data_IF_581221286207
#
_entry.id   IF_581221286207
#
_cell.length_a   1.000
_cell.length_b   1.000
_cell.length_c   1.000
_cell.angle_alpha   90.00
_cell.angle_beta   90.00
_cell.angle_gamma   90.00
#
_symmetry.space_group_name_H-M   'P 1'
#
loop_
_entity.id
_entity.type
_entity.pdbx_description
1 polymer ?
#
# COMPACT_ATOMS: atom_id res chain seq x y z
N UNK A 1 24.85 6.77 -17.82
CA UNK A 1 25.02 5.89 -16.55
C UNK A 1 23.85 6.98 -15.88
N UNK A 2 22.77 5.84 -15.18
CA UNK A 2 22.08 6.00 -13.88
C UNK A 2 22.31 5.17 -12.52
N UNK A 3 22.11 6.79 -11.96
CA UNK A 3 22.70 6.12 -10.66
C UNK A 3 21.82 5.44 -9.56
N UNK A 4 20.53 6.14 -9.77
CA UNK A 4 19.43 5.29 -8.87
C UNK A 4 17.96 4.75 -10.17
N UNK A 5 17.47 3.91 -9.99
CA UNK A 5 16.80 3.62 -10.59
C UNK A 5 15.14 3.07 -10.31
N UNK A 6 14.05 3.60 -10.34
CA UNK A 6 13.31 3.37 -9.34
C UNK A 6 12.43 2.40 -10.50
N UNK A 7 11.28 1.53 -9.94
CA UNK A 7 10.79 0.22 -10.46
C UNK A 7 9.39 0.49 -10.40
N UNK A 8 8.59 1.06 -10.79
CA UNK A 8 6.84 1.18 -10.35
C UNK A 8 6.13 0.74 -11.77
N UNK A 9 5.09 0.10 -10.94
CA UNK A 9 3.86 -0.64 -11.90
C UNK A 9 3.31 0.69 -12.80
N UNK A 10 2.69 1.45 -11.97
CA UNK A 10 1.60 2.29 -12.02
C UNK A 10 2.18 3.79 -11.94
N UNK A 11 1.37 4.86 -12.88
CA UNK A 11 1.85 6.42 -12.52
C UNK A 11 1.58 6.66 -11.66
N UNK A 12 0.32 6.85 -10.43
CA UNK A 12 -0.18 6.64 -9.14
C UNK A 12 1.41 6.16 -8.32
N UNK A 13 1.70 5.37 -8.62
CA UNK A 13 3.31 4.79 -7.79
C UNK A 13 4.11 5.73 -7.76
N UNK A 14 4.51 5.78 -8.95
CA UNK A 14 5.36 7.30 -9.44
C UNK A 14 5.38 8.03 -8.62
N UNK A 15 3.86 8.64 -8.61
CA UNK A 15 3.80 10.07 -8.38
C UNK A 15 3.87 9.77 -6.62
N UNK A 16 3.50 8.80 -5.85
CA UNK A 16 3.56 8.58 -4.31
C UNK A 16 5.28 8.61 -3.69
N UNK A 17 5.98 7.56 -4.20
CA UNK A 17 7.24 7.64 -4.22
C UNK A 17 8.49 7.89 -4.66
N UNK A 18 8.42 7.81 -5.91
CA UNK A 18 9.84 7.75 -6.71
C UNK A 18 9.76 9.51 -7.05
N UNK A 19 8.83 9.83 -7.59
CA UNK A 19 8.57 11.49 -8.35
C UNK A 19 9.36 12.49 -6.74
N UNK A 20 8.42 12.07 -5.21
CA UNK A 20 9.02 12.84 -4.17
C UNK A 20 10.27 12.67 -3.62
N UNK A 21 10.47 11.60 -3.84
CA UNK A 21 11.91 10.69 -3.47
C UNK A 21 13.23 11.61 -4.49
N UNK A 22 12.75 11.66 -5.38
CA UNK A 22 13.87 12.25 -6.69
C UNK A 22 13.69 13.72 -6.45
N UNK A 23 12.41 14.19 -5.86
CA UNK A 23 13.16 15.84 -5.78
C UNK A 23 14.08 16.25 -4.20
N UNK A 24 13.98 15.25 -3.49
CA UNK A 24 14.79 15.32 -2.15
C UNK A 24 16.13 14.71 -2.55
N UNK A 25 16.24 13.92 -3.65
CA UNK A 25 17.70 13.29 -3.82
C UNK A 25 18.45 14.53 -4.84
N UNK A 26 17.47 15.44 -5.52
CA UNK A 26 18.39 16.24 -6.37
C UNK A 26 18.62 17.49 -5.56
N UNK A 27 17.75 17.89 -4.05
CA UNK A 27 18.61 18.75 -2.97
C UNK A 27 19.38 18.44 -2.68
N UNK A 28 19.57 16.93 -2.35
CA UNK A 28 20.93 16.29 -1.68
C UNK A 28 21.92 16.67 -2.86
N UNK A 29 21.98 16.14 -4.34
CA UNK A 29 23.10 16.07 -5.55
C UNK A 29 22.36 16.47 -6.38
N UNK A 30 22.44 17.56 -7.12
CA UNK A 30 21.95 17.58 -8.00
C UNK A 30 22.29 17.16 -9.75
N UNK A 31 23.62 16.77 -9.28
CA UNK A 31 24.08 15.76 -10.57
C UNK A 31 23.38 14.16 -10.72
N UNK A 32 23.16 13.91 -9.63
CA UNK A 32 22.58 12.54 -9.44
C UNK A 32 21.79 11.94 -11.14
N UNK A 33 21.76 11.21 -11.77
CA UNK A 33 21.15 10.73 -12.68
C UNK A 33 19.95 9.55 -12.36
N UNK A 34 18.96 10.06 -12.12
CA UNK A 34 17.65 9.68 -11.41
C UNK A 34 16.78 8.53 -13.09
N UNK A 35 16.97 7.67 -12.88
CA UNK A 35 15.82 6.79 -14.04
C UNK A 35 14.33 6.34 -13.50
N UNK A 36 13.32 5.92 -14.00
CA UNK A 36 12.13 4.70 -13.29
C UNK A 36 11.86 4.51 -14.65
N UNK A 37 11.61 3.20 -14.14
CA UNK A 37 11.04 1.65 -15.15
C UNK A 37 9.30 1.63 -14.96
N UNK A 38 8.81 1.74 -15.52
CA UNK A 38 7.50 1.70 -15.27
C UNK A 38 6.21 0.95 -16.52
N UNK A 39 5.15 0.60 -16.19
CA UNK A 39 4.32 0.09 -17.26
C UNK A 39 3.58 1.10 -17.17
N UNK A 40 2.77 2.05 -16.88
CA UNK A 40 2.30 3.41 -17.08
C UNK A 40 3.45 4.72 -17.05
N UNK A 41 3.61 5.23 -18.43
CA UNK A 41 4.27 6.20 -18.61
C UNK A 41 3.63 7.35 -17.93
N UNK A 42 4.29 8.50 -17.12
CA UNK A 42 4.22 9.80 -17.57
C UNK A 42 3.47 10.66 -18.65
N UNK A 43 2.91 11.45 -18.54
CA UNK A 43 3.05 12.13 -18.99
C UNK A 43 3.21 13.37 -19.61
N UNK A 44 3.72 14.68 -20.59
CA UNK A 44 4.37 15.98 -20.54
C UNK A 44 3.84 16.38 -19.25
N UNK A 45 2.89 16.60 -18.72
CA UNK A 45 1.99 17.48 -17.45
C UNK A 45 2.85 16.83 -16.26
N UNK A 46 3.07 15.91 -16.38
CA UNK A 46 3.80 15.13 -14.78
C UNK A 46 5.30 15.92 -14.60
N UNK A 47 5.15 16.91 -13.92
CA UNK A 47 6.67 17.59 -13.19
C UNK A 47 7.34 16.52 -12.97
N UNK A 48 8.76 15.93 -13.09
CA UNK A 48 9.15 15.40 -11.74
C UNK A 48 10.91 15.72 -12.35
N UNK A 49 11.22 15.52 -11.27
CA UNK A 49 12.78 15.62 -11.24
C UNK A 49 13.75 14.24 -11.65
N UNK A 50 12.56 13.35 -12.73
CA UNK A 50 13.28 11.86 -13.17
C UNK A 50 14.16 12.15 -14.14
N UNK A 51 15.50 11.71 -14.60
CA UNK A 51 16.06 12.10 -15.68
C UNK A 51 15.59 11.12 -16.88
N UNK A 52 15.03 9.73 -16.70
CA UNK A 52 15.30 8.75 -17.78
C UNK A 52 14.04 7.94 -17.44
N UNK A 53 12.94 8.06 -18.26
CA UNK A 53 12.20 6.98 -18.17
C UNK A 53 11.78 6.02 -19.29
N UNK A 54 11.94 4.41 -19.17
CA UNK A 54 11.67 3.52 -19.77
C UNK A 54 10.67 2.47 -19.36
N UNK A 55 9.83 2.45 -20.57
CA UNK A 55 8.72 1.35 -20.25
C UNK A 55 9.53 -0.13 -19.90
N UNK A 56 8.86 -0.51 -19.19
CA UNK A 56 8.89 -2.14 -19.13
C UNK A 56 8.97 -2.65 -20.06
N UNK A 57 7.88 -2.25 -20.58
CA UNK A 57 7.49 -3.67 -22.23
C UNK A 57 8.88 -3.44 -23.21
N UNK A 58 9.63 -1.95 -23.16
CA UNK A 58 10.95 -1.84 -24.11
C UNK A 58 11.93 -2.61 -23.70
N UNK A 59 11.83 -3.09 -22.54
CA UNK A 59 13.45 -4.19 -21.82
C UNK A 59 13.12 -5.50 -22.19
N UNK A 60 13.89 -5.81 -23.50
CA UNK A 60 13.72 -7.33 -23.75
C UNK A 60 14.69 -7.83 -23.00
N UNK A 61 15.94 -7.73 -22.80
CA UNK A 61 16.82 -8.11 -21.94
C UNK A 61 17.33 -7.38 -20.55
N UNK A 62 16.86 -7.78 -19.13
CA UNK A 62 16.96 -6.79 -18.02
C UNK A 62 18.67 -6.64 -18.08
N UNK A 63 19.57 -7.75 -18.01
CA UNK A 63 21.03 -7.45 -17.63
C UNK A 63 21.47 -7.02 -18.83
N UNK A 64 21.31 -6.33 -20.16
CA UNK A 64 21.85 -5.96 -21.22
C UNK A 64 21.02 -4.56 -21.12
N UNK A 65 19.79 -4.12 -20.28
CA UNK A 65 19.76 -2.94 -19.62
C UNK A 65 20.38 -2.25 -18.99
N UNK A 66 20.41 -2.92 -18.03
CA UNK A 66 21.28 -2.90 -16.11
C UNK A 66 22.65 -2.21 -16.44
N UNK A 67 23.03 -3.25 -17.21
CA UNK A 67 24.42 -2.93 -17.38
C UNK A 67 25.07 -1.74 -18.62
N UNK A 68 24.27 -1.87 -20.08
CA UNK A 68 24.46 -0.66 -20.85
C UNK A 68 23.72 0.50 -20.60
N UNK A 69 23.04 0.67 -19.44
CA UNK A 69 22.95 2.01 -18.76
C UNK A 69 23.48 2.19 -17.85
N UNK A 70 24.60 1.40 -17.13
CA UNK A 70 25.31 1.68 -15.95
C UNK A 70 24.62 1.43 -14.68
N UNK A 71 22.87 1.16 -14.30
CA UNK A 71 22.72 1.24 -13.29
C UNK A 71 23.45 0.96 -11.79
N UNK A 72 23.22 1.29 -10.82
CA UNK A 72 24.12 1.21 -9.70
C UNK A 72 23.31 0.92 -8.90
N UNK A 73 22.20 0.95 -8.38
CA UNK A 73 20.88 1.04 -7.17
C UNK A 73 18.98 0.97 -7.98
N UNK A 74 18.77 -0.43 -7.38
CA UNK A 74 17.32 0.29 -8.11
C UNK A 74 16.64 0.26 -6.87
N UNK A 75 15.38 0.80 -6.74
CA UNK A 75 14.31 1.20 -5.28
C UNK A 75 12.91 0.77 -6.15
N UNK A 76 11.96 -0.34 -4.97
CA UNK A 76 11.01 -0.76 -5.58
C UNK A 76 10.35 -0.47 -4.02
N UNK A 77 8.97 -0.56 -4.28
CA UNK A 77 7.72 -0.14 -3.50
C UNK A 77 7.28 -1.68 -2.89
N UNK A 78 7.34 -2.91 -3.68
CA UNK A 78 6.83 -4.13 -3.39
C UNK A 78 7.55 -5.09 -4.04
N UNK A 79 7.11 -6.24 -3.64
CA UNK A 79 7.77 -7.93 -3.74
C UNK A 79 6.56 -8.16 -4.20
N UNK A 80 6.68 -7.83 -5.82
CA UNK A 80 5.61 -8.30 -6.27
C UNK A 80 6.50 -9.18 -7.59
N UNK A 81 6.00 -10.01 -8.49
CA UNK A 81 6.57 -11.13 -9.60
C UNK A 81 7.24 -10.44 -10.09
N UNK A 82 6.99 -9.06 -11.07
CA UNK A 82 7.78 -8.20 -11.62
C UNK A 82 9.01 -7.82 -10.80
N UNK A 83 8.76 -7.33 -9.85
CA UNK A 83 9.82 -6.72 -8.63
C UNK A 83 11.08 -8.35 -8.62
N UNK A 84 10.60 -8.96 -8.29
CA UNK A 84 11.01 -9.87 -8.18
C UNK A 84 12.78 -10.03 -9.28
N UNK A 85 11.81 -10.65 -10.53
CA UNK A 85 12.43 -10.26 -11.53
C UNK A 85 13.73 -9.66 -11.61
N UNK A 86 13.61 -7.99 -11.32
CA UNK A 86 14.91 -7.57 -11.43
C UNK A 86 15.33 -7.63 -10.08
N UNK A 87 15.31 -7.71 -9.28
CA UNK A 87 15.62 -8.20 -7.89
C UNK A 87 16.66 -9.02 -7.84
N UNK A 88 16.26 -10.02 -8.72
CA UNK A 88 17.46 -11.71 -9.34
C UNK A 88 18.44 -11.42 -10.20
N UNK A 89 18.08 -10.05 -11.34
CA UNK A 89 18.86 -9.48 -12.01
C UNK A 89 19.93 -8.61 -10.90
N UNK A 90 19.52 -7.91 -10.51
CA UNK A 90 20.18 -6.92 -10.02
C UNK A 90 21.44 -7.46 -8.38
N UNK A 91 20.69 -8.74 -7.88
CA UNK A 91 21.45 -9.69 -7.64
C UNK A 91 22.95 -9.96 -7.93
N UNK A 92 22.25 -10.37 -8.77
CA UNK A 92 23.10 -11.82 -9.68
C UNK A 92 24.41 -10.57 -10.13
N UNK A 93 24.33 -8.86 -10.60
CA UNK A 93 25.03 -8.20 -11.35
C UNK A 93 25.75 -7.42 -10.28
N UNK A 94 25.47 -7.56 -8.89
CA UNK A 94 26.03 -6.93 -8.25
C UNK A 94 25.49 -5.04 -7.93
N UNK A 95 24.10 -5.28 -8.27
CA UNK A 95 23.31 -4.04 -8.29
C UNK A 95 22.96 -4.00 -6.63
N UNK A 96 22.91 -2.95 -5.77
CA UNK A 96 22.37 -1.92 -4.97
C UNK A 96 20.60 -2.11 -4.89
N UNK A 97 20.15 -2.71 -4.10
CA UNK A 97 18.37 -3.09 -3.99
C UNK A 97 17.89 -2.40 -2.44
N UNK A 98 17.06 -1.59 -2.74
CA UNK A 98 16.07 -1.22 -1.30
C UNK A 98 15.02 -1.58 -1.99
N UNK A 99 13.92 -1.61 -0.74
CA UNK A 99 12.70 -1.70 -0.70
C UNK A 99 12.05 -0.70 -0.01
N UNK A 100 11.07 -0.10 0.03
CA UNK A 100 10.19 0.87 0.48
C UNK A 100 8.82 -0.01 0.68
N UNK A 101 8.55 0.26 1.83
CA UNK A 101 7.51 0.03 2.30
C UNK A 101 6.19 0.38 2.13
N UNK A 102 5.10 -0.21 1.08
CA UNK A 102 3.81 0.48 0.38
C UNK A 102 2.55 -0.05 1.86
N UNK A 103 2.25 0.65 2.06
CA UNK A 103 0.71 0.66 3.45
C UNK A 103 1.22 -0.73 4.49
N UNK A 104 0.04 -0.81 4.63
CA UNK A 104 -0.30 -1.84 6.14
C UNK A 104 0.18 -3.29 4.71
N UNK A 105 0.71 -4.12 5.28
CA UNK A 105 1.04 -5.80 5.38
C UNK A 105 0.29 -6.63 5.24
N UNK A 106 -0.82 -7.09 4.85
CA UNK A 106 -1.89 -8.22 5.21
C UNK A 106 -0.88 -9.34 4.49
N UNK A 107 -1.78 -10.36 5.04
CA UNK A 107 -0.96 -12.32 5.35
C UNK A 107 -2.07 -12.34 3.46
N UNK A 108 -2.40 -12.02 3.23
CA UNK A 108 -3.00 -12.04 1.76
C UNK A 108 -4.45 -12.49 1.68
N UNK A 109 -5.19 -12.15 1.05
CA UNK A 109 -6.95 -12.33 0.76
C UNK A 109 -6.69 -14.48 0.45
N UNK A 110 -7.96 -14.90 1.39
CA UNK A 110 -7.78 -16.38 0.89
C UNK A 110 -8.61 -16.69 -0.57
N UNK A 111 -7.71 -17.14 -1.51
CA UNK A 111 -8.90 -17.63 -3.06
C UNK A 111 -9.53 -17.99 -2.80
N UNK A 112 -10.15 -19.09 -1.34
CA UNK A 112 -11.34 -19.48 -1.37
C UNK A 112 -12.19 -18.47 -1.10
N UNK A 113 -12.12 -17.35 -0.56
CA UNK A 113 -13.00 -17.00 -0.33
C UNK A 113 -13.68 -15.71 -1.58
N UNK A 114 -13.26 -16.20 -2.52
CA UNK A 114 -13.36 -15.32 -3.62
C UNK A 114 -14.78 -16.46 -4.40
N UNK A 115 -16.00 -15.95 -4.22
CA UNK A 115 -17.06 -16.43 -4.37
C UNK A 115 -17.10 -16.75 -6.26
N UNK A 116 -18.18 -17.73 -6.75
CA UNK A 116 -18.07 -18.02 -7.89
C UNK A 116 -19.11 -17.37 -8.92
N UNK A 117 -19.15 -15.90 -8.44
CA UNK A 117 -19.48 -14.78 -8.62
C UNK A 117 -18.74 -14.02 -9.24
N UNK A 118 -17.51 -14.44 -9.31
CA UNK A 118 -15.96 -14.20 -9.55
C UNK A 118 -15.15 -14.61 -10.34
N UNK A 119 -15.98 -15.61 -11.22
CA UNK A 119 -15.54 -15.91 -12.46
C UNK A 119 -15.24 -15.39 -13.87
N UNK A 120 -15.86 -14.42 -13.82
CA UNK A 120 -15.63 -13.19 -14.53
C UNK A 120 -14.53 -12.09 -13.95
N UNK A 121 -14.12 -12.04 -12.95
CA UNK A 121 -13.25 -11.11 -12.56
C UNK A 121 -12.09 -12.25 -12.81
N UNK A 122 -12.43 -13.54 -12.76
CA UNK A 122 -10.77 -14.63 -12.93
C UNK A 122 -10.64 -14.25 -14.61
N UNK A 123 -11.76 -14.30 -15.76
CA UNK A 123 -11.46 -13.87 -16.95
C UNK A 123 -10.30 -12.74 -17.21
N UNK A 124 -10.92 -11.50 -16.36
CA UNK A 124 -10.14 -10.52 -16.63
C UNK A 124 -8.36 -10.68 -15.81
N UNK A 125 -8.57 -11.65 -14.88
CA UNK A 125 -7.27 -12.03 -14.86
C UNK A 125 -6.25 -12.32 -15.27
N UNK A 126 -6.79 -13.44 -16.23
CA UNK A 126 -5.59 -14.52 -17.35
C UNK A 126 -4.61 -13.64 -17.76
N UNK A 127 -4.99 -12.73 -18.43
CA UNK A 127 -3.91 -11.76 -19.00
C UNK A 127 -2.30 -11.48 -17.63
N UNK A 128 -2.98 -11.47 -16.82
CA UNK A 128 -1.75 -11.11 -15.34
C UNK A 128 -1.47 -12.46 -15.15
N UNK A 129 -1.79 -13.63 -14.98
CA UNK A 129 -1.52 -14.81 -14.83
C UNK A 129 -0.68 -15.45 -15.68
N UNK A 130 -1.02 -15.43 -17.04
CA UNK A 130 -0.26 -15.53 -17.85
C UNK A 130 1.34 -14.82 -18.06
N UNK A 131 1.71 -13.43 -18.13
CA UNK A 131 2.11 -12.72 -17.40
C UNK A 131 3.22 -13.69 -16.47
N UNK A 132 2.54 -13.48 -15.92
CA UNK A 132 3.31 -14.03 -14.05
C UNK A 132 3.98 -15.14 -14.63
N UNK A 133 3.32 -16.22 -15.25
CA UNK A 133 3.70 -17.41 -15.35
C UNK A 133 5.29 -17.38 -16.85
N UNK A 134 4.68 -16.27 -17.81
CA UNK A 134 5.94 -15.82 -18.28
C UNK A 134 7.23 -15.02 -17.70
N UNK A 135 6.84 -14.15 -16.55
CA UNK A 135 8.35 -14.42 -16.07
C UNK A 135 8.99 -14.95 -15.18
N UNK A 136 8.15 -16.26 -14.74
CA UNK A 136 8.82 -17.20 -13.54
C UNK A 136 9.47 -17.80 -14.05
N UNK A 137 8.96 -18.34 -15.98
CA UNK A 137 9.64 -19.04 -16.72
C UNK A 137 11.56 -18.73 -16.96
N UNK A 138 10.90 -16.77 -17.19
CA UNK A 138 12.50 -16.20 -17.61
C UNK A 138 13.04 -16.24 -16.56
N UNK A 139 12.73 -15.62 -15.09
CA UNK A 139 13.41 -16.12 -14.12
C UNK A 139 13.98 -17.61 -13.68
N UNK A 140 13.48 -18.48 -14.09
CA UNK A 140 13.58 -19.93 -13.35
C UNK A 140 14.65 -20.44 -14.52
N UNK A 141 14.93 -20.19 -15.76
CA UNK A 141 15.86 -20.18 -16.97
C UNK A 141 16.82 -19.39 -16.36
N UNK A 142 16.67 -18.06 -16.27
CA UNK A 142 17.95 -17.30 -15.63
C UNK A 142 18.67 -18.11 -14.63
N UNK A 143 18.16 -18.75 -13.16
CA UNK A 143 18.92 -18.90 -12.25
C UNK A 143 18.55 -19.96 -12.54
N UNK A 144 18.91 -21.17 -13.16
CA UNK A 144 18.70 -22.06 -13.57
C UNK A 144 18.07 -22.90 -12.46
N UNK A 145 16.67 -23.04 -11.54
CA UNK A 145 15.53 -23.67 -11.34
C UNK A 145 14.75 -24.22 -12.21
N UNK A 146 13.75 -25.41 -11.22
CA UNK A 146 13.11 -26.22 -12.34
C UNK A 146 11.41 -25.21 -11.78
N UNK A 147 11.30 -24.43 -13.29
CA UNK A 147 9.92 -24.19 -13.09
C UNK A 147 8.76 -24.96 -12.80
N UNK A 148 8.48 -26.03 -12.80
CA UNK A 148 7.95 -27.06 -12.31
C UNK A 148 7.29 -26.81 -10.90
N UNK A 149 9.03 -26.83 -10.34
CA UNK A 149 8.71 -26.58 -8.58
C UNK A 149 7.94 -25.10 -8.16
N UNK A 150 8.96 -24.28 -8.94
CA UNK A 150 8.51 -22.83 -8.36
C UNK A 150 6.71 -22.76 -8.77
N UNK A 151 6.18 -23.17 -10.42
CA UNK A 151 5.01 -23.04 -10.60
C UNK A 151 3.92 -23.81 -9.50
N UNK A 152 4.34 -25.63 -8.98
CA UNK A 152 3.82 -26.17 -8.21
C UNK A 152 3.72 -25.32 -6.63
N UNK A 153 4.50 -24.31 -6.39
CA UNK A 153 4.59 -23.77 -5.36
C UNK A 153 3.31 -22.48 -5.30
N UNK A 154 3.46 -21.90 -6.29
CA UNK A 154 2.57 -20.89 -6.87
C UNK A 154 1.35 -21.10 -7.18
N UNK A 155 0.58 -22.17 -7.26
CA UNK A 155 -0.89 -22.93 -7.27
C UNK A 155 -1.08 -23.06 -6.14
N UNK A 156 -0.40 -23.77 -5.56
CA UNK A 156 -0.80 -24.86 -4.05
C UNK A 156 -1.14 -23.89 -2.67
N UNK A 157 0.34 -22.67 -2.49
CA UNK A 157 0.12 -21.61 -1.86
C UNK A 157 -0.98 -20.97 -1.93
N UNK A 158 -2.05 -20.53 -0.98
CA UNK A 158 -3.30 -19.87 -1.08
C UNK A 158 -2.61 -18.45 -0.26
N UNK A 159 -1.71 -18.20 1.16
CA UNK A 159 -1.19 -17.18 1.36
C UNK A 159 0.60 -17.47 1.19
N UNK A 160 0.43 -15.63 1.08
CA UNK A 160 2.17 -15.47 0.86
C UNK A 160 2.91 -15.90 -0.14
N UNK A 161 1.95 -15.96 -1.57
CA UNK A 161 2.96 -16.58 -2.91
C UNK A 161 4.37 -16.37 -3.09
N UNK A 162 4.74 -14.25 -3.03
CA UNK A 162 5.34 -14.14 -3.35
C UNK A 162 6.44 -14.38 -2.43
N UNK A 163 6.37 -14.35 -1.51
CA UNK A 163 7.23 -14.54 -0.19
C UNK A 163 7.90 -16.41 -0.40
N UNK A 164 6.87 -17.19 -0.50
CA UNK A 164 7.12 -18.57 -0.64
C UNK A 164 8.08 -18.91 -2.23
N UNK A 165 8.06 -18.00 -2.84
CA UNK A 165 8.33 -17.92 -4.55
C UNK A 165 9.88 -17.55 -4.22
N UNK A 166 9.89 -16.76 -3.68
CA UNK A 166 11.09 -15.86 -3.37
C UNK A 166 12.48 -16.63 -2.58
N UNK A 167 12.13 -17.51 -2.06
CA UNK A 167 12.68 -18.50 -1.08
C UNK A 167 13.51 -19.59 -2.43
N UNK A 168 12.43 -19.75 -3.26
CA UNK A 168 12.89 -20.84 -4.47
C UNK A 168 14.06 -20.79 -5.52
N UNK A 169 14.89 -19.27 -5.91
CA UNK A 169 16.13 -18.93 -5.99
C UNK A 169 17.34 -19.19 -5.45
N UNK A 170 17.76 -18.96 -6.05
CA UNK A 170 19.69 -19.29 -5.79
C UNK A 170 20.14 -18.50 -4.50
N UNK A 171 19.55 -17.24 -4.93
CA UNK A 171 19.67 -15.76 -4.13
C UNK A 171 18.07 -15.74 -3.04
N UNK A 172 18.04 -15.59 -2.13
CA UNK A 172 16.72 -15.01 -1.68
C UNK A 172 16.48 -13.36 -2.25
N UNK A 173 15.19 -13.44 -2.54
CA UNK A 173 14.54 -12.34 -3.58
C UNK A 173 14.10 -11.58 -2.34
N UNK A 174 15.18 -10.91 -1.69
CA UNK A 174 14.59 -9.78 -1.18
C UNK A 174 15.51 -8.45 -1.06
N UNK A 175 15.60 -7.75 -1.02
CA UNK A 175 16.65 -6.33 -1.49
C UNK A 175 17.15 -6.30 0.00
N UNK A 176 18.67 -5.35 -0.44
CA UNK A 176 19.94 -5.10 0.92
C UNK A 176 18.91 -4.69 2.05
N UNK A 177 17.94 -3.60 2.08
CA UNK A 177 17.72 -3.10 2.97
C UNK A 177 15.78 -2.83 2.67
N UNK A 178 15.69 -2.95 4.00
CA UNK A 178 14.00 -2.10 3.88
C UNK A 178 13.89 -1.04 4.51
N UNK A 179 12.95 0.26 4.15
CA UNK A 179 12.66 1.34 4.56
C UNK A 179 11.32 0.77 5.37
N UNK A 180 11.17 0.66 6.39
CA UNK A 180 9.48 1.16 7.31
C UNK A 180 8.75 1.84 7.71
N UNK A 181 7.12 2.35 7.41
CA UNK A 181 7.04 3.33 8.14
C UNK A 181 6.39 3.19 9.31
N UNK A 182 6.87 2.32 10.19
CA UNK A 182 6.65 2.52 11.59
C UNK A 182 7.24 1.20 12.04
N UNK A 183 8.31 0.95 13.59
CA UNK A 183 8.59 0.02 14.15
C UNK A 183 8.33 -0.92 14.08
N UNK A 184 6.36 -1.29 14.08
CA UNK A 184 5.41 -2.43 14.31
C UNK A 184 5.84 -3.34 13.02
N UNK A 185 6.50 -2.90 12.40
CA UNK A 185 6.50 -3.72 10.66
C UNK A 185 7.97 -4.61 10.89
N UNK A 186 8.93 -4.34 11.86
CA UNK A 186 10.07 -4.66 11.83
C UNK A 186 10.03 -6.37 11.98
N UNK A 187 9.51 -6.57 13.12
CA UNK A 187 9.30 -8.19 13.50
C UNK A 187 8.43 -8.43 12.45
N UNK A 188 7.47 -8.32 11.80
CA UNK A 188 6.77 -8.86 9.75
C UNK A 188 7.86 -8.99 8.88
N UNK A 189 9.04 -7.79 8.45
CA UNK A 189 10.09 -8.51 7.94
C UNK A 189 11.07 -9.38 8.38
N UNK A 190 11.16 -9.30 9.71
CA UNK A 190 12.47 -10.28 10.33
C UNK A 190 11.62 -11.64 10.10
N UNK A 191 10.46 -11.77 10.56
CA UNK A 191 9.82 -13.21 10.53
C UNK A 191 9.11 -14.01 9.30
N UNK A 192 8.79 -13.25 8.76
CA UNK A 192 7.73 -13.06 7.36
C UNK A 192 8.79 -13.41 5.95
N UNK A 193 9.69 -12.01 5.88
CA UNK A 193 10.61 -12.12 4.81
C UNK A 193 11.74 -12.43 4.45
N UNK A 194 12.31 -12.38 6.24
CA UNK A 194 13.90 -12.93 6.23
C UNK A 194 14.81 -11.70 6.34
N UNK A 195 14.56 -10.81 6.69
CA UNK A 195 15.70 -9.90 6.59
C UNK A 195 16.02 -9.91 8.06
N UNK A 196 17.40 -9.31 8.17
CA UNK A 196 17.97 -9.01 9.40
C UNK A 196 17.67 -7.81 9.81
N UNK A 197 17.67 -7.72 11.43
CA UNK A 197 17.27 -6.30 11.92
C UNK A 197 18.44 -5.11 11.24
N UNK A 198 19.85 -5.59 10.80
CA UNK A 198 20.27 -4.35 10.69
C UNK A 198 20.10 -4.03 9.28
N UNK A 199 19.08 -4.77 7.95
CA UNK A 199 18.93 -4.38 7.07
C UNK A 199 17.56 -3.45 6.55
N UNK A 200 17.02 -3.21 8.02
CA UNK A 200 15.55 -2.21 8.10
C UNK A 200 16.08 -1.17 8.70
N UNK A 201 15.38 -0.06 8.29
CA UNK A 201 15.19 1.51 8.54
C UNK A 201 13.98 1.92 8.42
N UNK A 202 13.62 2.51 9.60
CA UNK A 202 12.59 3.36 9.88
C UNK A 202 12.88 4.50 9.31
N UNK A 203 11.56 4.78 8.30
CA UNK A 203 11.65 6.49 7.71
C UNK A 203 10.17 7.58 8.13
N UNK A 204 9.23 6.43 8.30
CA UNK A 204 8.12 7.01 8.53
C UNK A 204 7.07 6.50 7.39
N UNK A 205 5.76 7.01 7.77
CA UNK A 205 4.60 7.14 6.93
C UNK A 205 4.77 8.46 6.21
N UNK A 206 5.06 8.23 4.47
CA UNK A 206 4.94 9.09 3.93
C UNK A 206 3.51 9.99 3.58
N UNK A 207 2.58 8.85 4.10
CA UNK A 207 0.82 9.94 4.23
C UNK A 207 0.60 10.84 5.25
N UNK A 208 1.85 11.01 6.06
CA UNK A 208 1.91 11.87 7.44
C UNK A 208 2.98 13.13 7.17
N UNK A 209 3.42 12.94 6.15
CA UNK A 209 4.72 14.08 6.14
C UNK A 209 3.60 15.40 5.85
N UNK A 210 4.23 16.19 7.28
CA UNK A 210 3.48 17.16 7.33
C UNK A 210 2.41 17.05 7.82
N UNK A 211 1.76 16.29 8.57
CA UNK A 211 0.44 15.85 9.16
C UNK A 211 0.94 16.35 10.54
N UNK A 212 -0.25 16.96 10.91
CA UNK A 212 -0.32 17.80 12.28
C UNK A 212 -1.52 17.48 12.76
N UNK A 213 -1.57 16.85 13.61
CA UNK A 213 -3.02 16.66 14.39
C UNK A 213 -3.51 17.89 15.04
N UNK A 214 -4.75 18.42 14.55
CA UNK A 214 -5.42 19.77 14.35
C UNK A 214 -5.75 20.12 15.99
N UNK A 215 -5.90 18.61 16.79
CA UNK A 215 -6.67 18.23 18.14
C UNK A 215 -8.05 19.12 18.00
N UNK A 216 -8.32 19.54 17.59
CA UNK A 216 -9.84 20.64 17.20
C UNK A 216 -10.77 19.26 16.40
N UNK A 217 -11.50 18.39 16.62
CA UNK A 217 -12.42 17.88 15.59
C UNK A 217 -13.87 18.32 15.60
N UNK A 218 -14.38 18.11 14.19
CA UNK A 218 -15.69 19.12 13.95
C UNK A 218 -16.64 17.25 14.91
N UNK A 219 -17.80 18.01 15.35
CA UNK A 219 -18.63 16.65 15.49
C UNK A 219 -19.72 16.19 14.21
N UNK A 220 -18.85 15.12 13.70
CA UNK A 220 -19.25 14.87 12.32
C UNK A 220 -18.87 13.28 12.41
N UNK A 221 -19.33 12.60 11.24
CA UNK A 221 -18.85 11.08 11.13
C UNK A 221 -18.28 11.12 9.77
N UNK A 222 -17.18 10.75 9.75
CA UNK A 222 -16.20 9.97 8.49
C UNK A 222 -16.29 9.13 7.76
N UNK A 223 -16.89 8.13 6.99
CA UNK A 223 -17.22 6.96 6.63
C UNK A 223 -16.01 7.13 5.69
N UNK A 224 -14.84 5.93 5.83
CA UNK A 224 -14.11 5.81 4.99
C UNK A 224 -13.99 4.88 3.62
N UNK A 225 -14.97 4.69 2.32
CA UNK A 225 -15.26 4.04 1.92
C UNK A 225 -14.06 3.20 1.07
N UNK A 226 -14.49 2.03 0.41
CA UNK A 226 -13.35 1.11 0.15
C UNK A 226 -13.80 1.08 -1.37
N UNK A 227 -13.30 -0.15 -1.75
CA UNK A 227 -13.81 -0.47 -3.48
C UNK A 227 -14.33 -2.11 -3.53
N UNK A 228 -14.61 -2.33 -2.57
CA UNK A 228 -15.02 -3.58 -1.91
C UNK A 228 -16.49 -4.11 -3.25
N UNK A 229 -17.11 -3.61 -3.97
CA UNK A 229 -18.36 -4.11 -4.52
C UNK A 229 -17.63 -3.72 -6.35
N UNK A 230 -16.62 -2.62 -6.51
CA UNK A 230 -16.34 -2.62 -7.55
C UNK A 230 -15.03 -3.57 -8.20
N UNK A 231 -14.44 -4.27 -6.89
CA UNK A 231 -13.15 -5.19 -6.85
C UNK A 231 -13.95 -6.72 -6.83
N UNK A 232 -15.32 -6.54 -6.58
CA UNK A 232 -15.68 -7.81 -6.75
C UNK A 232 -15.79 -8.88 -5.08
N UNK A 233 -15.12 -7.94 -4.10
CA UNK A 233 -14.34 -8.48 -2.62
C UNK A 233 -15.72 -8.58 -1.97
N UNK A 234 -16.84 -7.65 -2.05
CA UNK A 234 -17.86 -7.54 -1.56
C UNK A 234 -19.48 -7.83 -2.38
N UNK A 235 -20.12 -8.91 -2.32
CA UNK A 235 -21.14 -8.64 -3.07
C UNK A 235 -21.88 -7.22 -3.06
N UNK A 236 -22.51 -6.50 -3.91
CA UNK A 236 -23.40 -5.61 -4.03
C UNK A 236 -24.33 -5.62 -2.89
N UNK A 237 -25.25 -6.67 -2.53
CA UNK A 237 -26.35 -6.77 -2.13
C UNK A 237 -26.41 -7.20 -0.50
N UNK A 238 -25.13 -7.17 0.09
CA UNK A 238 -24.12 -7.47 1.69
C UNK A 238 -23.66 -6.01 1.40
N UNK A 239 -23.17 -4.92 0.94
CA UNK A 239 -22.74 -3.24 0.64
C UNK A 239 -23.72 -2.79 0.99
N UNK A 240 -25.68 -3.11 0.18
CA UNK A 240 -26.28 -2.63 0.22
C UNK A 240 -26.81 -2.55 1.48
N UNK A 241 -27.07 -3.59 2.49
CA UNK A 241 -27.47 -4.00 3.84
C UNK A 241 -26.85 -3.26 4.33
N UNK A 242 -25.15 -2.46 4.56
CA UNK A 242 -24.44 -2.11 5.27
C UNK A 242 -24.50 -0.86 5.06
N UNK A 243 -25.11 -0.12 3.93
CA UNK A 243 -25.23 1.59 3.76
C UNK A 243 -26.62 1.63 4.17
N UNK A 244 -27.48 0.74 4.22
CA UNK A 244 -28.86 1.51 4.70
C UNK A 244 -28.89 1.22 6.09
N UNK A 245 -28.21 0.07 6.54
CA UNK A 245 -28.19 0.18 7.78
C UNK A 245 -27.41 1.51 8.66
N UNK A 246 -26.46 1.88 7.80
CA UNK A 246 -25.65 2.85 8.43
C UNK A 246 -26.56 4.42 8.36
N UNK A 247 -26.62 4.62 7.01
CA UNK A 247 -28.06 5.48 6.25
C UNK A 247 -28.98 5.78 7.48
N UNK A 248 -29.86 4.58 7.78
CA UNK A 248 -30.90 4.87 8.68
C UNK A 248 -30.49 4.87 10.26
N UNK A 249 -28.87 4.80 10.68
CA UNK A 249 -28.66 5.33 12.17
C UNK A 249 -27.84 6.01 12.64
N UNK A 250 -27.92 6.76 11.45
CA UNK A 250 -27.14 8.44 11.38
C UNK A 250 -28.41 9.20 11.35
N UNK A 251 -28.71 10.39 12.05
CA UNK A 251 -29.39 11.58 12.11
C UNK A 251 -28.93 12.32 10.81
N UNK A 252 -30.30 12.56 10.19
CA UNK A 252 -30.59 13.43 8.89
C UNK A 252 -29.29 14.96 9.00
N UNK A 253 -29.73 15.16 10.26
CA UNK A 253 -28.93 16.74 10.66
C UNK A 253 -27.29 16.30 11.10
N UNK A 254 -26.82 15.35 11.11
CA UNK A 254 -25.48 14.96 11.29
C UNK A 254 -24.86 14.90 10.41
N UNK A 255 -23.59 15.90 10.60
CA UNK A 255 -22.82 16.15 9.28
C UNK A 255 -22.12 14.50 8.99
N UNK A 256 -21.77 14.56 8.08
CA UNK A 256 -21.56 13.09 7.28
C UNK A 256 -20.80 13.71 6.19
N UNK A 257 -19.22 13.30 6.46
CA UNK A 257 -18.09 13.19 5.23
C UNK A 257 -18.49 11.73 5.00
N UNK A 258 -17.81 11.60 3.21
CA UNK A 258 -17.77 9.91 2.67
C UNK A 258 -16.27 10.31 1.74
N UNK A 259 -15.37 9.94 2.28
CA UNK A 259 -14.11 9.89 1.42
C UNK A 259 -13.97 8.55 0.89
N UNK A 260 -14.44 9.02 -0.33
CA UNK A 260 -14.25 8.05 -1.21
C UNK A 260 -12.84 7.88 -1.93
N UNK A 261 -12.20 6.54 -2.06
CA UNK A 261 -11.03 5.76 -2.94
C UNK A 261 -11.15 6.43 -3.98
N UNK A 262 -10.27 6.50 -5.00
CA UNK A 262 -10.15 7.32 -6.38
C UNK A 262 -11.08 6.53 -7.22
N UNK A 263 -11.15 5.58 -6.99
CA UNK A 263 -11.48 4.11 -7.99
C UNK A 263 -13.37 4.01 -7.97
N UNK A 264 -13.96 4.56 -6.55
CA UNK A 264 -15.06 4.18 -6.28
C UNK A 264 -16.17 4.53 -7.10
N UNK A 265 -17.51 3.95 -7.86
CA UNK A 265 -18.46 4.77 -8.07
C UNK A 265 -19.44 5.11 -6.94
N UNK A 266 -19.62 6.39 -7.19
CA UNK A 266 -20.20 7.28 -6.44
C UNK A 266 -21.64 7.46 -5.80
N UNK A 267 -22.34 6.43 -7.17
CA UNK A 267 -23.75 5.95 -7.47
C UNK A 267 -24.12 5.07 -6.41
N UNK A 268 -23.30 3.93 -5.83
CA UNK A 268 -23.52 3.39 -4.65
C UNK A 268 -23.81 3.82 -3.30
N UNK A 269 -23.78 5.18 -3.03
CA UNK A 269 -23.68 5.81 -2.08
C UNK A 269 -24.66 6.61 -1.47
N UNK A 270 -25.91 6.65 -2.97
CA UNK A 270 -27.11 7.48 -3.25
C UNK A 270 -28.35 7.41 -2.03
N UNK A 271 -27.78 6.64 -1.26
CA UNK A 271 -28.99 6.26 -0.21
C UNK A 271 -28.54 7.49 1.34
N UNK A 272 -27.50 8.22 1.02
CA UNK A 272 -27.44 9.20 1.52
C UNK A 272 -27.73 11.04 0.98
N UNK A 273 -28.31 10.46 -0.32
CA UNK A 273 -29.13 11.96 -0.64
C UNK A 273 -29.79 13.10 0.29
N UNK A 274 -30.46 12.23 0.88
CA UNK A 274 -31.18 13.12 2.13
C UNK A 274 -30.91 13.94 3.21
N UNK A 275 -29.31 12.93 3.54
CA UNK A 275 -28.78 13.40 4.85
C UNK A 275 -27.55 14.51 4.45
N UNK A 276 -27.40 15.42 5.67
CA UNK A 276 -25.77 16.46 5.72
C UNK A 276 -24.83 15.86 4.90
N UNK A 277 -24.38 15.26 3.65
CA UNK A 277 -23.53 14.58 3.29
C UNK A 277 -22.34 14.91 2.19
N UNK A 278 -21.14 15.42 3.02
CA UNK A 278 -20.03 16.03 1.55
C UNK A 278 -19.06 14.97 1.20
N UNK A 279 -19.06 14.57 0.22
CA UNK A 279 -17.93 13.49 -0.81
C UNK A 279 -16.68 14.26 -1.03
N UNK A 280 -15.94 13.69 -0.78
CA UNK A 280 -14.06 13.59 -0.68
C UNK A 280 -13.37 12.88 -1.55
N UNK A 281 -13.01 13.27 -2.31
CA UNK A 281 -11.59 12.11 -2.97
C UNK A 281 -10.83 12.66 -2.86
N UNK A 282 -10.15 13.92 -2.55
CA UNK A 282 -9.01 14.47 -2.44
C UNK A 282 -8.26 13.32 -0.94
N UNK A 283 -7.03 13.90 -1.10
CA UNK A 283 -5.98 12.60 -0.36
C UNK A 283 -6.58 13.01 1.21
N UNK A 284 -6.69 14.19 1.73
CA UNK A 284 -6.94 14.86 2.87
C UNK A 284 -7.81 13.96 3.41
N UNK A 285 -7.82 13.36 4.78
CA UNK A 285 -8.79 13.07 5.81
C UNK A 285 -9.54 14.58 6.77
N UNK A 286 -11.01 14.54 6.51
CA UNK A 286 -11.40 15.37 7.85
C UNK A 286 -11.32 15.11 9.01
N UNK A 287 -10.77 16.25 9.54
CA UNK A 287 -10.76 16.09 10.96
C UNK A 287 -11.99 15.95 11.82
N UNK A 288 -12.75 14.78 12.08
CA UNK A 288 -13.91 14.36 12.93
C UNK A 288 -13.81 13.84 13.94
N UNK A 289 -14.71 13.54 15.12
CA UNK A 289 -14.75 12.70 16.17
C UNK A 289 -14.88 11.25 15.90
N UNK A 290 -15.23 10.88 14.62
CA UNK A 290 -16.25 9.53 14.63
C UNK A 290 -15.57 9.07 13.06
N UNK A 291 -14.80 8.08 13.06
CA UNK A 291 -14.44 7.44 11.85
C UNK A 291 -15.51 6.19 11.58
N UNK A 292 -15.97 5.67 10.40
CA UNK A 292 -16.33 4.41 9.86
C UNK A 292 -15.96 3.71 8.90
N UNK A 293 -15.64 2.62 8.67
CA UNK A 293 -15.14 2.40 7.74
C UNK A 293 -15.39 0.62 7.89
N UNK A 294 -14.29 -0.05 6.56
CA UNK A 294 -13.99 -1.58 6.65
C UNK A 294 -12.29 -1.90 6.69
N UNK A 295 -11.92 -2.45 6.58
CA UNK A 295 -10.61 -3.27 6.12
C UNK A 295 -10.00 -1.80 5.26
N UNK A 296 -8.85 -0.74 5.71
CA UNK A 296 -8.17 0.10 5.01
C UNK A 296 -7.29 1.17 5.63
N UNK A 297 -5.95 0.64 5.61
CA UNK A 297 -4.69 1.52 6.22
C UNK A 297 -5.14 2.84 6.52
N UNK A 298 -6.15 3.73 5.80
CA UNK A 298 -6.46 4.93 6.13
C UNK A 298 -7.42 5.29 7.33
N UNK A 299 -7.56 4.06 8.23
CA UNK A 299 -8.38 3.61 9.09
C UNK A 299 -8.08 4.13 10.12
N UNK A 300 -6.45 3.39 9.94
CA UNK A 300 -5.35 3.49 10.83
C UNK A 300 -4.97 4.34 11.41
N UNK A 301 -4.80 5.39 9.99
CA UNK A 301 -4.18 7.26 10.17
C UNK A 301 -5.07 7.76 10.78
N UNK A 302 -6.72 7.60 10.67
CA UNK A 302 -7.83 8.13 11.29
C UNK A 302 -7.42 7.76 12.53
N UNK A 303 -6.77 7.09 13.55
CA UNK A 303 -6.63 7.06 14.75
C UNK A 303 -5.28 7.90 15.08
N UNK A 304 -4.99 8.94 14.09
CA UNK A 304 -4.30 10.09 15.07
C UNK A 304 -5.18 11.41 15.24
N UNK A 305 -6.22 11.25 14.39
CA UNK A 305 -7.47 12.53 15.06
C UNK A 305 -8.11 12.26 15.60
N UNK A 306 -8.77 10.62 15.99
CA UNK A 306 -9.72 10.39 17.01
C UNK A 306 -9.52 9.44 17.13
N UNK A 307 -9.80 8.47 18.49
CA UNK A 307 -9.51 7.11 18.77
C UNK A 307 -11.12 6.24 18.94
N UNK A 308 -11.97 7.19 18.43
CA UNK A 308 -13.48 6.72 18.26
C UNK A 308 -13.59 5.82 16.60
N UNK A 309 -13.08 4.62 16.15
CA UNK A 309 -13.01 4.24 15.31
C UNK A 309 -14.13 3.17 15.06
N UNK A 310 -15.20 3.02 14.16
CA UNK A 310 -16.39 1.91 14.22
C UNK A 310 -15.55 0.90 13.14
N UNK A 311 -15.21 0.31 13.06
CA UNK A 311 -15.18 -1.05 12.01
C UNK A 311 -16.99 -1.70 11.75
N UNK A 312 -16.73 -1.81 10.31
CA UNK A 312 -17.96 -2.74 9.91
C UNK A 312 -16.78 -4.07 9.05
N UNK A 313 -17.23 -5.18 9.59
CA UNK A 313 -16.60 -5.98 8.96
C UNK A 313 -17.62 -7.20 7.95
N UNK A 314 -17.16 -7.16 6.99
CA UNK A 314 -17.91 -8.25 6.14
C UNK A 314 -17.61 -9.78 6.36
N UNK A 315 -18.29 -10.82 6.23
CA UNK A 315 -18.14 -12.73 6.93
C UNK A 315 -16.30 -12.72 5.60
N UNK A 316 -16.50 -12.26 4.84
CA UNK A 316 -15.38 -12.49 3.98
C UNK A 316 -13.88 -11.86 4.21
N UNK A 317 -14.14 -10.85 5.19
CA UNK A 317 -13.03 -10.09 5.60
C UNK A 317 -12.17 -10.68 6.35
N UNK A 318 -10.74 -10.50 6.19
CA UNK A 318 -9.81 -10.82 7.88
C UNK A 318 -9.79 -9.55 8.99
N UNK A 319 -9.74 -9.96 9.55
CA UNK A 319 -9.23 -9.20 11.08
C UNK A 319 -7.81 -8.40 10.87
N UNK A 320 -8.26 -7.11 10.59
CA UNK A 320 -7.20 -5.90 10.90
C UNK A 320 -6.78 -6.01 11.86
N UNK A 321 -5.73 -5.62 12.23
CA UNK A 321 -4.75 -5.43 13.57
C UNK A 321 -5.22 -4.19 13.70
N UNK A 322 -5.92 -3.30 13.02
CA UNK A 322 -6.24 -2.01 14.13
C UNK A 322 -8.07 -2.16 14.81
N UNK A 323 -8.26 -2.87 14.50
CA UNK A 323 -9.36 -3.90 14.97
C UNK A 323 -9.44 -4.11 16.62
N UNK A 324 -8.25 -4.35 17.23
CA UNK A 324 -8.05 -4.17 18.58
C UNK A 324 -7.66 -2.79 19.11
N UNK A 325 -7.78 -1.65 18.14
CA UNK A 325 -8.15 -0.29 19.16
C UNK A 325 -9.53 0.53 18.47
N UNK A 326 -10.36 -0.36 17.87
CA UNK A 326 -11.70 0.37 17.45
C UNK A 326 -12.45 -0.26 18.89
N UNK A 327 -13.21 1.20 18.68
CA UNK A 327 -14.12 1.48 19.36
C UNK A 327 -15.52 0.20 19.48
N UNK A 328 -15.51 -0.01 18.35
CA UNK A 328 -16.51 -1.02 18.12
C UNK A 328 -16.52 -1.99 16.45
N UNK A 329 -16.39 -3.21 17.05
CA UNK A 329 -16.05 -4.16 15.50
C UNK A 329 -17.49 -4.40 15.27
N UNK A 330 -18.34 -4.00 14.02
CA UNK A 330 -19.73 -4.81 13.79
C UNK A 330 -20.13 -5.65 12.87
N UNK A 331 -20.46 -6.48 12.73
CA UNK A 331 -20.68 -7.73 11.67
C UNK A 331 -22.60 -7.80 11.85
N UNK A 332 -23.36 -7.11 12.22
CA UNK A 332 -25.02 -6.91 11.85
C UNK A 332 -25.36 -5.89 11.67
N UNK A 333 -26.15 -5.49 11.54
CA UNK A 333 -27.17 -3.86 11.75
C UNK A 333 -27.51 -2.98 12.45
N UNK A 334 -27.75 -4.51 14.02
CA UNK A 334 -27.67 -4.10 15.10
C UNK A 334 -26.95 -3.31 16.04
N UNK A 335 -25.46 -3.77 15.75
CA UNK A 335 -24.87 -3.69 16.68
C UNK A 335 -23.80 -2.57 15.60
N UNK A 336 -24.26 -2.13 14.33
CA UNK A 336 -23.76 -0.91 13.96
C UNK A 336 -24.47 0.21 14.50
N UNK A 337 -25.97 0.22 14.87
CA UNK A 337 -27.03 0.81 15.21
C UNK A 337 -26.28 1.14 16.58
N UNK A 338 -26.27 0.35 17.41
CA UNK A 338 -25.92 0.81 19.06
C UNK A 338 -24.89 1.39 18.90
N UNK A 339 -23.73 0.25 18.29
CA UNK A 339 -22.23 1.94 18.32
C UNK A 339 -22.32 2.96 18.03
N UNK A 340 -23.39 3.45 16.28
CA UNK A 340 -23.69 4.94 16.48
C UNK A 340 -24.35 5.66 17.35
N UNK A 341 -25.36 5.21 17.69
CA UNK A 341 -26.21 5.69 19.24
C UNK A 341 -25.12 6.55 20.29
N UNK A 342 -24.25 5.17 21.06
CA UNK A 342 -23.11 4.95 21.94
C UNK A 342 -22.05 5.78 21.81
N UNK A 343 -21.94 6.44 20.52
CA UNK A 343 -20.28 7.73 20.29
C UNK A 343 -20.91 9.12 20.85
N UNK A 344 -20.53 9.32 21.54
CA UNK A 344 -19.85 11.00 21.68
C UNK A 344 -19.53 11.44 20.43
N UNK A 345 -20.13 12.37 19.39
CA UNK A 345 -19.64 13.19 18.92
C UNK A 345 -18.70 14.61 19.59
N UNK A 346 -19.17 14.52 20.57
CA UNK A 346 -18.19 16.09 21.38
C UNK A 346 -16.96 15.73 21.95
N UNK A 347 -17.00 14.21 22.39
CA UNK A 347 -15.50 13.83 23.05
C UNK A 347 -14.20 13.58 22.41
N UNK A 348 -13.03 14.12 22.32
CA UNK A 348 -12.14 13.67 21.48
C UNK A 348 -10.62 13.24 22.36
N UNK A 349 -10.45 11.65 22.28
CA UNK A 349 -9.52 11.67 23.20
C UNK A 349 -8.63 10.74 22.16
N UNK A 350 -6.91 10.87 22.55
CA UNK A 350 -6.32 9.81 21.81
C UNK A 350 -5.01 9.48 22.60
N UNK A 351 -5.72 8.70 23.69
CA UNK A 351 -4.90 7.52 24.22
C UNK A 351 -4.21 6.86 23.62
N UNK A 352 -4.36 6.56 22.17
CA UNK A 352 -3.93 5.42 21.66
C UNK A 352 -2.63 5.85 20.58
N UNK A 353 -2.31 7.43 20.60
CA UNK A 353 -1.50 7.78 19.59
C UNK A 353 0.12 6.85 19.79
N UNK A 354 0.37 6.96 20.85
CA UNK A 354 1.78 5.85 21.13
C UNK A 354 1.96 4.51 20.93
N UNK A 355 0.57 4.30 20.53
CA UNK A 355 0.28 3.09 19.79
C UNK A 355 0.42 2.89 18.20
N UNK A 356 -0.15 3.93 17.82
CA UNK A 356 -0.55 4.42 16.28
C UNK A 356 0.62 4.44 15.49
N UNK A 357 1.63 5.80 16.81
CA UNK A 357 3.17 5.71 16.27
C UNK A 357 3.94 4.84 15.70
N UNK A 358 4.17 3.98 16.53
CA UNK A 358 4.67 2.89 16.43
C UNK A 358 4.05 1.81 14.75
N UNK A 359 2.83 2.29 14.42
CA UNK A 359 2.34 1.03 13.14
C UNK A 359 2.83 2.23 12.33
N UNK A 360 2.15 3.61 12.00
CA UNK A 360 2.28 4.71 11.58
C UNK A 360 3.47 5.72 11.75
N UNK A 361 4.47 6.11 11.79
CA UNK A 361 5.29 7.26 12.17
C UNK A 361 5.23 8.32 11.28
N UNK A 362 5.08 9.01 12.10
CA UNK A 362 4.83 10.32 11.82
C UNK A 362 6.26 11.26 11.89
N UNK A 363 7.64 10.76 11.03
CA UNK A 363 8.31 11.37 11.08
C UNK A 363 8.27 12.92 10.71
N UNK A 364 8.84 13.72 12.02
CA UNK A 364 9.29 15.46 12.07
C UNK A 364 9.91 15.85 10.99
N UNK A 365 11.18 15.29 10.06
CA UNK A 365 12.10 15.11 9.31
C UNK A 365 11.45 14.92 8.19
N UNK A 366 10.17 14.37 8.06
CA UNK A 366 9.17 13.84 6.71
C UNK A 366 10.08 12.62 6.32
N UNK A 367 8.67 11.35 5.51
CA UNK A 367 9.83 10.33 5.63
C UNK A 367 10.49 10.21 3.90
N UNK A 368 9.95 10.99 2.48
CA UNK A 368 10.66 11.17 1.68
C UNK A 368 11.97 11.59 1.75
N UNK A 369 12.32 12.15 2.81
CA UNK A 369 13.41 13.17 2.65
C UNK A 369 14.79 11.77 3.63
N UNK A 370 14.06 11.48 4.48
CA UNK A 370 14.45 10.52 5.15
C UNK A 370 14.95 9.31 4.69
N UNK A 371 14.31 8.63 3.32
CA UNK A 371 14.16 7.77 2.56
C UNK A 371 15.48 8.39 1.39
N UNK A 372 15.50 9.40 1.55
CA UNK A 372 16.35 10.05 0.23
C UNK A 372 17.78 10.28 0.62
N UNK A 373 18.05 10.48 1.75
CA UNK A 373 19.01 10.57 2.47
C UNK A 373 19.85 9.13 2.72
N UNK A 374 19.34 8.44 3.21
CA UNK A 374 19.74 7.02 3.31
C UNK A 374 19.76 6.05 1.96
N UNK A 375 19.23 6.48 0.85
CA UNK A 375 19.33 6.26 -0.36
C UNK A 375 20.34 6.70 -0.88
N UNK A 376 20.97 7.97 -0.87
CA UNK A 376 22.03 8.84 -0.88
C UNK A 376 23.42 8.09 -0.59
N UNK A 377 23.23 7.67 1.10
CA UNK A 377 24.55 7.35 2.23
C UNK A 377 24.48 5.93 1.46
N UNK A 378 23.49 5.11 1.33
CA UNK A 378 23.84 3.43 0.86
C UNK A 378 24.33 3.62 -0.63
N UNK A 379 23.90 4.50 -1.44
CA UNK A 379 24.76 4.52 -2.87
C UNK A 379 26.45 5.11 -2.77
N UNK A 380 26.73 5.87 -1.40
CA UNK A 380 27.99 5.67 -1.51
C UNK A 380 28.81 5.25 -0.70
N UNK A 381 28.57 3.86 -0.55
CA UNK A 381 29.02 2.88 0.47
C UNK A 381 28.95 3.29 1.93
N UNK A 382 28.53 4.05 2.58
CA UNK A 382 28.36 4.09 4.13
C UNK A 382 27.55 3.47 4.28
N UNK A 383 27.89 2.87 5.98
CA UNK A 383 26.54 2.04 6.32
C UNK A 383 25.82 3.00 6.74
N UNK A 384 24.56 2.47 6.53
CA UNK A 384 22.97 3.42 7.01
C UNK A 384 22.50 2.47 7.67
#
# INVERSE_FOLDING_TARGET
MIDILFFERTLADLKKFAFKISSELKKIDPQLKIGAVAIEMPGDKDKNDIDVFVSRNDIKDIDDFLKSNGVRMMVFTQTRIPDMEFILHCKKLGIKTIMLQEGVMFDGMNINDVSVANAFAIIGYIPKVTEYFHILWNMCKYDKRSFTKVVWHFLMKKKNVTLTIAKEFSEHLICDYIFTMGEYWDDYYLTKHGYKKEQIRLIGDHDLDGFEPTGKNEEAICYIANVLVEDGTVKKKDFDEFLNAFASSVDKGTKLYIKLHPRSDKSLYDVFKDHNVTFIRSGVLPSVNVYVGHRSALLGRALYESDTLIIWRFACEEVCFYEQYATATCTTPDELKKALVEVNLKSHSNDKLDIISKVYWNNPNGSMKSAALLINDYKNNKTI
#
